data_IF_233457469167
#
_entry.id   IF_233457469167
#
_cell.length_a   1.000
_cell.length_b   1.000
_cell.length_c   1.000
_cell.angle_alpha   90.00
_cell.angle_beta   90.00
_cell.angle_gamma   90.00
#
_symmetry.space_group_name_H-M   'P 1'
#
loop_
_entity.id
_entity.type
_entity.pdbx_description
1 polymer ?
#
# COMPACT_ATOMS: atom_id res chain seq x y z
N UNK A 1 -10.43 -18.72 5.73
CA UNK A 1 -9.33 -18.74 4.60
C UNK A 1 -8.85 -17.11 4.73
N UNK A 2 -8.00 -17.25 5.01
CA UNK A 2 -7.38 -15.69 4.81
C UNK A 2 -7.19 -14.88 3.62
N UNK A 3 -8.46 -14.16 2.93
CA UNK A 3 -8.10 -13.09 1.85
C UNK A 3 -7.11 -11.69 2.06
N UNK A 4 -6.27 -12.61 2.09
CA UNK A 4 -5.06 -10.96 2.57
C UNK A 4 -4.89 -10.23 0.95
N UNK A 5 -6.30 -9.90 0.54
CA UNK A 5 -5.70 -8.76 -0.53
C UNK A 5 -4.80 -7.71 0.32
N UNK A 6 -3.61 -7.86 0.02
CA UNK A 6 -2.63 -7.32 0.28
C UNK A 6 -1.87 -5.74 -0.26
N UNK A 7 -3.42 -4.91 -0.49
CA UNK A 7 -3.31 -4.11 -1.76
C UNK A 7 -2.25 -2.71 -1.32
N UNK A 8 -2.01 -2.47 -0.06
CA UNK A 8 -0.84 -1.82 0.43
C UNK A 8 0.88 -2.19 0.22
N UNK A 9 0.82 -3.36 0.11
CA UNK A 9 2.22 -4.47 -0.17
C UNK A 9 2.33 -3.86 -1.52
N UNK A 10 1.28 -4.75 -2.39
CA UNK A 10 0.75 -4.39 -3.86
C UNK A 10 1.52 -3.17 -4.08
N UNK A 11 1.23 -1.91 -3.42
CA UNK A 11 1.61 -0.51 -3.86
C UNK A 11 2.71 -0.31 -4.04
N UNK A 12 3.87 -0.71 -2.72
CA UNK A 12 5.34 -0.45 -2.92
C UNK A 12 5.64 -1.43 -3.82
N UNK A 13 5.36 -2.34 -3.88
CA UNK A 13 6.00 -3.53 -5.12
C UNK A 13 5.62 -3.31 -6.72
N UNK A 14 4.71 -2.70 -6.95
CA UNK A 14 3.98 -2.57 -7.81
C UNK A 14 4.78 -1.43 -8.60
N UNK A 15 4.98 -0.29 -7.84
CA UNK A 15 6.06 0.80 -8.46
C UNK A 15 7.15 0.45 -9.09
N UNK A 16 7.92 -0.86 -8.42
CA UNK A 16 9.31 -1.14 -9.18
C UNK A 16 8.82 -1.80 -10.17
N UNK A 17 7.70 -2.19 -11.39
CA UNK A 17 7.31 -2.81 -12.40
C UNK A 17 6.51 -2.35 -13.68
N UNK A 18 5.46 -1.31 -13.08
CA UNK A 18 4.60 -0.55 -13.78
C UNK A 18 4.78 -1.14 -15.62
N UNK A 19 4.21 -1.80 -16.06
CA UNK A 19 4.00 -1.09 -17.90
C UNK A 19 2.77 -0.85 -17.82
N UNK A 20 2.56 -0.02 -19.17
CA UNK A 20 1.59 0.41 -19.07
C UNK A 20 0.77 -0.36 -20.29
N UNK A 21 -0.61 -0.23 -19.25
CA UNK A 21 -2.19 -0.73 -20.28
C UNK A 21 -3.03 -0.19 -20.19
N UNK A 22 -3.37 0.03 -21.39
CA UNK A 22 -4.25 0.99 -22.40
C UNK A 22 -5.94 0.48 -21.18
N UNK A 23 -6.81 1.90 -21.53
CA UNK A 23 -8.22 1.66 -20.62
C UNK A 23 -9.67 0.52 -20.90
N UNK A 24 -9.82 0.67 -19.87
CA UNK A 24 -11.37 0.40 -19.86
C UNK A 24 -11.87 0.56 -18.78
N UNK A 25 -12.98 1.28 -18.30
CA UNK A 25 -13.96 1.96 -16.84
C UNK A 25 -14.66 0.69 -16.52
N UNK A 26 -14.48 0.09 -15.20
CA UNK A 26 -15.71 0.25 -14.21
C UNK A 26 -15.65 1.00 -12.42
N UNK A 27 -16.22 2.07 -12.24
CA UNK A 27 -16.38 2.31 -10.91
C UNK A 27 -17.10 1.67 -10.19
N UNK A 28 -16.65 0.87 -9.01
CA UNK A 28 -17.08 0.73 -7.50
C UNK A 28 -17.50 1.77 -7.16
N UNK A 29 -19.02 2.35 -6.60
CA UNK A 29 -19.42 3.56 -6.53
C UNK A 29 -19.61 3.68 -4.44
N UNK A 30 -18.86 4.12 -3.89
CA UNK A 30 -19.41 4.29 -2.65
C UNK A 30 -20.46 5.78 -2.19
N UNK A 31 -21.55 5.40 -2.06
CA UNK A 31 -22.38 6.61 -1.78
C UNK A 31 -22.43 7.44 -0.69
N UNK A 32 -21.03 8.05 -0.27
CA UNK A 32 -20.72 8.52 0.84
C UNK A 32 -20.29 9.86 1.06
N UNK A 33 -20.83 10.70 1.49
CA UNK A 33 -20.59 12.48 1.67
C UNK A 33 -19.82 12.74 2.51
N UNK A 34 -18.55 11.90 2.90
CA UNK A 34 -17.61 12.32 4.22
C UNK A 34 -16.17 12.59 3.58
N UNK A 35 -15.63 13.83 3.94
CA UNK A 35 -14.70 14.59 3.38
C UNK A 35 -13.56 13.01 3.62
N UNK A 36 -12.26 13.37 2.68
CA UNK A 36 -11.40 12.21 2.45
C UNK A 36 -10.37 13.19 1.87
N UNK A 37 -8.95 13.41 2.67
CA UNK A 37 -8.45 14.78 2.56
C UNK A 37 -7.30 14.22 1.37
N UNK A 38 -7.11 14.63 0.78
CA UNK A 38 -5.66 14.36 -0.42
C UNK A 38 -4.11 14.07 0.73
N UNK A 39 -3.54 13.17 0.68
CA UNK A 39 -2.37 13.10 1.43
C UNK A 39 -1.38 12.97 0.32
N UNK A 40 0.08 13.00 0.50
CA UNK A 40 1.01 13.35 -0.60
C UNK A 40 1.30 11.38 -1.07
N UNK A 41 0.60 10.54 -0.48
CA UNK A 41 1.08 9.03 -1.08
C UNK A 41 -1.04 8.59 -1.23
N UNK A 42 -1.74 9.15 -1.26
CA UNK A 42 -2.68 9.11 -1.67
C UNK A 42 -3.85 10.50 -1.86
N UNK A 43 -4.37 10.30 -3.13
CA UNK A 43 -5.68 11.03 -3.77
C UNK A 43 -6.74 10.14 -3.70
N UNK A 44 -7.79 11.00 -2.83
CA UNK A 44 -9.03 9.56 -2.81
C UNK A 44 -9.55 10.29 -4.13
N UNK A 45 -9.36 11.27 -4.91
CA UNK A 45 -10.11 11.58 -6.28
C UNK A 45 -9.62 10.97 -7.48
N UNK A 46 -8.06 10.95 -7.30
CA UNK A 46 -7.26 9.99 -8.36
C UNK A 46 -7.19 8.84 -8.32
N UNK A 47 -7.40 7.99 -7.44
CA UNK A 47 -6.54 6.63 -7.49
C UNK A 47 -8.63 5.53 -7.37
N UNK A 48 -7.94 5.44 -8.62
CA UNK A 48 -9.52 4.15 -9.83
C UNK A 48 -8.41 3.01 -9.45
N UNK A 49 -9.39 2.18 -8.56
CA UNK A 49 -9.00 0.09 -8.81
C UNK A 49 -9.18 -0.28 -9.45
N UNK A 50 -8.25 -0.63 -10.55
CA UNK A 50 -8.14 -1.46 -11.76
C UNK A 50 -7.22 -2.84 -12.01
N UNK A 51 -7.54 -4.25 -12.13
CA UNK A 51 -7.18 -5.08 -12.37
C UNK A 51 -6.41 -5.47 -10.50
N UNK A 52 -7.60 -5.51 -10.02
CA UNK A 52 -6.88 -5.96 -8.03
C UNK A 52 -5.75 -4.46 -7.68
N UNK A 53 -5.64 -3.48 -8.52
CA UNK A 53 -4.84 -2.42 -7.70
C UNK A 53 -5.25 -0.93 -8.11
N UNK A 54 -4.79 -0.39 -6.77
CA UNK A 54 -5.29 1.25 -6.68
C UNK A 54 -4.19 1.90 -8.12
N UNK A 55 -4.14 2.62 -8.75
CA UNK A 55 -4.01 3.41 -9.99
C UNK A 55 -4.19 4.92 -10.16
N UNK A 56 -3.50 5.64 -10.09
CA UNK A 56 -3.52 7.19 -9.68
C UNK A 56 -2.00 7.38 -10.33
N UNK A 57 -2.66 8.52 -10.99
CA UNK A 57 -1.26 8.39 -11.90
C UNK A 57 -0.11 9.85 -11.05
N UNK A 58 -0.81 10.40 -10.08
CA UNK A 58 -0.26 11.45 -8.82
C UNK A 58 1.14 10.67 -8.07
N UNK A 59 -0.21 9.45 -7.64
CA UNK A 59 0.19 8.38 -6.94
C UNK A 59 2.02 7.71 -7.23
N UNK A 60 1.65 7.22 -8.52
CA UNK A 60 2.47 6.60 -9.33
C UNK A 60 3.88 7.73 -9.11
N UNK A 61 3.74 8.37 -9.92
CA UNK A 61 4.53 9.74 -9.88
C UNK A 61 5.46 9.91 -8.83
N UNK A 62 4.53 9.89 -7.87
CA UNK A 62 5.23 10.76 -6.21
C UNK A 62 5.73 9.27 -6.07
N UNK A 63 5.76 8.37 -5.84
CA UNK A 63 6.07 7.03 -4.93
C UNK A 63 7.99 6.71 -5.84
N UNK A 64 7.76 6.74 -6.89
CA UNK A 64 8.89 6.36 -7.75
C UNK A 64 10.11 7.43 -7.96
N UNK A 65 9.96 8.70 -6.84
CA UNK A 65 11.33 9.49 -6.64
C UNK A 65 11.74 8.61 -5.80
N UNK A 66 13.25 8.66 -5.68
CA UNK A 66 14.45 8.06 -4.73
C UNK A 66 14.16 7.77 -3.47
N UNK A 67 14.13 9.54 -2.72
CA UNK A 67 13.46 9.82 -0.77
C UNK A 67 12.20 9.02 -0.65
N UNK A 68 11.14 8.96 -1.92
CA UNK A 68 10.18 8.09 -1.39
C UNK A 68 10.00 6.72 -1.58
N UNK A 69 10.18 6.61 -2.29
CA UNK A 69 11.31 5.02 -2.15
C UNK A 69 11.60 4.24 -0.69
N UNK A 70 12.60 5.33 -0.70
CA UNK A 70 13.47 5.02 0.65
C UNK A 70 12.50 5.38 1.99
N UNK A 71 11.51 6.38 2.08
CA UNK A 71 10.75 6.90 2.78
C UNK A 71 9.54 5.23 3.46
N UNK A 72 8.88 5.05 2.08
CA UNK A 72 7.84 3.78 2.20
C UNK A 72 8.68 2.82 2.43
N UNK A 73 9.92 2.15 1.91
CA UNK A 73 10.64 1.03 2.57
C UNK A 73 10.65 0.90 4.17
N UNK A 74 11.27 2.35 4.55
CA UNK A 74 12.07 2.13 6.10
C UNK A 74 10.64 2.05 6.97
N UNK A 75 9.78 2.73 6.43
CA UNK A 75 8.33 2.99 7.12
C UNK A 75 7.84 1.32 6.83
N UNK A 76 8.21 0.51 6.08
CA UNK A 76 7.37 -0.72 5.70
C UNK A 76 8.01 -2.08 6.91
N UNK A 77 10.00 -1.37 6.91
CA UNK A 77 10.22 -2.06 7.38
C UNK A 77 9.85 -1.86 9.23
N UNK A 78 9.23 -0.95 9.58
CA UNK A 78 8.95 -0.47 10.96
C UNK A 78 7.77 -1.18 11.35
N UNK A 79 6.80 -1.60 10.41
CA UNK A 79 5.65 -2.14 10.00
C UNK A 79 6.17 -3.85 10.55
N UNK A 80 7.20 -4.08 9.83
CA UNK A 80 7.12 -5.50 9.94
C UNK A 80 6.76 -6.58 8.28
N UNK A 81 7.50 -6.96 7.54
CA UNK A 81 7.80 -7.39 6.07
C UNK A 81 7.20 -8.80 6.26
N UNK A 82 7.13 -9.55 7.47
CA UNK A 82 6.81 -10.47 8.31
C UNK A 82 5.07 -10.46 8.35
N UNK A 83 4.25 -9.32 8.70
CA UNK A 83 3.19 -9.12 8.58
C UNK A 83 2.32 -8.87 7.45
N UNK A 84 3.62 -8.49 6.35
CA UNK A 84 2.51 -7.80 5.13
C UNK A 84 2.97 -8.70 3.93
N UNK A 85 3.82 -10.07 3.78
CA UNK A 85 4.09 -10.94 2.69
C UNK A 85 4.46 -12.31 3.58
N UNK A 86 3.39 -13.50 3.75
CA UNK A 86 3.13 -14.74 3.81
C UNK A 86 3.91 -15.71 2.52
N UNK A 87 4.41 -16.72 3.54
CA UNK A 87 4.72 -17.53 2.26
C UNK A 87 4.45 -17.98 1.09
N UNK A 88 2.88 -17.88 1.05
CA UNK A 88 1.99 -17.75 -0.25
C UNK A 88 2.37 -16.47 -1.03
N UNK A 89 2.86 -15.59 -0.51
CA UNK A 89 2.96 -14.71 -1.63
C UNK A 89 4.21 -14.44 -2.00
N UNK A 90 5.01 -14.97 -1.28
CA UNK A 90 6.64 -14.83 -1.35
C UNK A 90 6.83 -16.40 -2.62
N UNK A 91 6.09 -17.33 -2.65
CA UNK A 91 6.45 -18.29 -3.52
C UNK A 91 5.44 -18.94 -4.86
N UNK A 92 3.89 -18.22 -4.64
CA UNK A 92 3.61 -18.17 -5.42
C UNK A 92 3.64 -17.54 -7.26
N UNK A 93 3.15 -18.70 -7.82
CA UNK A 93 3.59 -18.14 -9.59
C UNK A 93 1.75 -18.17 -10.30
N UNK A 94 1.44 -17.43 -10.58
CA UNK A 94 1.64 -15.79 -10.94
C UNK A 94 2.06 -15.48 -9.22
N UNK A 95 2.99 -14.37 -9.30
CA UNK A 95 2.95 -13.48 -8.36
C UNK A 95 1.89 -12.83 -7.82
N UNK A 96 1.39 -12.44 -7.05
CA UNK A 96 -0.25 -12.38 -6.67
C UNK A 96 0.27 -10.55 -6.39
N UNK A 97 1.31 -10.24 -5.55
CA UNK A 97 1.97 -9.11 -5.41
C UNK A 97 2.45 -8.51 -6.32
N UNK A 98 2.74 -8.86 -7.30
CA UNK A 98 3.61 -8.20 -8.77
C UNK A 98 3.07 -8.44 -10.03
N UNK A 99 1.63 -9.08 -9.32
CA UNK A 99 0.90 -8.85 -11.15
C UNK A 99 0.86 -9.91 -11.76
N UNK A 100 0.89 -9.79 -13.50
CA UNK A 100 0.78 -10.89 -14.21
C UNK A 100 2.20 -10.86 -14.61
N UNK A 101 2.87 -11.12 -13.58
CA UNK A 101 4.55 -11.87 -13.74
C UNK A 101 4.30 -12.84 -12.90
N UNK A 102 4.88 -13.88 -14.33
CA UNK A 102 4.52 -15.29 -14.42
C UNK A 102 5.28 -15.84 -13.23
N UNK A 103 5.71 -15.59 -12.20
CA UNK A 103 7.20 -15.74 -11.99
C UNK A 103 6.95 -15.50 -10.12
N UNK A 104 7.52 -16.54 -9.42
CA UNK A 104 7.43 -16.40 -8.35
C UNK A 104 8.10 -14.81 -7.13
N UNK A 105 8.09 -13.89 -6.68
CA UNK A 105 8.43 -12.75 -5.66
C UNK A 105 9.81 -13.54 -5.49
N UNK A 106 10.29 -14.48 -4.66
CA UNK A 106 11.73 -14.62 -4.42
C UNK A 106 12.75 -14.53 -5.96
N UNK A 107 12.12 -15.31 -6.68
CA UNK A 107 13.07 -15.41 -7.82
C UNK A 107 13.13 -14.30 -8.70
N UNK A 108 12.13 -13.01 -8.73
CA UNK A 108 12.11 -12.17 -9.33
C UNK A 108 13.28 -11.03 -8.32
N UNK A 109 13.12 -11.14 -6.92
CA UNK A 109 13.63 -10.78 -6.22
C UNK A 109 15.52 -10.83 -6.75
N UNK A 110 15.78 -12.22 -6.43
CA UNK A 110 16.78 -12.77 -7.41
C UNK A 110 17.49 -12.07 -8.75
N UNK A 111 16.01 -12.79 -9.72
CA UNK A 111 16.50 -11.84 -10.93
C UNK A 111 16.85 -10.65 -11.13
N UNK A 112 16.56 -9.53 -10.07
CA UNK A 112 16.52 -8.31 -10.39
C UNK A 112 17.76 -8.00 -9.42
N UNK A 113 18.81 -8.72 -8.53
CA UNK A 113 19.68 -8.72 -7.79
C UNK A 113 21.44 -9.22 -8.90
N UNK A 114 21.17 -10.17 -9.52
CA UNK A 114 21.91 -10.48 -10.46
C UNK A 114 21.90 -9.53 -11.82
N UNK A 115 20.66 -9.09 -11.98
CA UNK A 115 20.62 -8.31 -13.68
C UNK A 115 21.29 -6.69 -13.17
N UNK A 116 21.15 -6.10 -11.99
CA UNK A 116 21.39 -4.73 -11.55
C UNK A 116 22.67 -4.33 -12.20
N UNK A 117 23.64 -4.71 -12.52
CA UNK A 117 25.14 -4.39 -12.86
C UNK A 117 25.66 -5.28 -14.35
N UNK A 118 24.54 -5.88 -14.74
CA UNK A 118 24.82 -6.74 -16.06
C UNK A 118 25.37 -5.57 -17.35
N UNK A 119 26.66 -5.92 -17.87
CA UNK A 119 26.33 -4.78 -19.17
C UNK A 119 25.07 -5.19 -20.14
N UNK A 120 24.89 -6.58 -20.55
CA UNK A 120 24.09 -7.58 -21.49
C UNK A 120 22.66 -7.83 -20.62
N UNK A 121 22.04 -7.60 -20.82
CA UNK A 121 20.63 -8.79 -20.10
C UNK A 121 19.73 -8.85 -21.12
N UNK A 122 20.22 -10.23 -21.19
CA UNK A 122 18.92 -10.81 -22.36
C UNK A 122 17.59 -10.62 -22.49
N UNK A 123 17.06 -10.93 -21.53
CA UNK A 123 15.56 -10.81 -21.03
C UNK A 123 15.01 -9.25 -20.99
N UNK A 124 14.73 -8.94 -22.04
CA UNK A 124 13.62 -7.96 -22.35
C UNK A 124 13.34 -7.09 -20.93
N UNK A 125 12.38 -7.72 -20.13
CA UNK A 125 11.67 -7.15 -19.41
C UNK A 125 12.82 -6.66 -18.05
N UNK A 126 14.19 -7.46 -17.47
CA UNK A 126 14.41 -6.45 -16.87
C UNK A 126 15.97 -5.83 -17.36
N UNK A 127 15.62 -5.96 -18.94
CA UNK A 127 16.64 -4.86 -19.42
C UNK A 127 15.93 -3.38 -19.30
N UNK A 128 14.22 -3.66 -19.77
CA UNK A 128 13.42 -2.84 -19.56
C UNK A 128 13.17 -2.09 -18.41
N UNK A 129 13.19 -2.84 -17.22
CA UNK A 129 12.88 -2.48 -16.07
C UNK A 129 13.96 -1.52 -15.11
N UNK A 130 15.18 -1.77 -15.78
CA UNK A 130 16.41 -1.34 -15.51
C UNK A 130 17.09 -0.21 -16.22
N UNK A 131 16.66 0.34 -17.36
CA UNK A 131 16.53 1.49 -18.24
C UNK A 131 15.58 2.37 -17.58
N UNK A 132 14.52 2.16 -16.86
CA UNK A 132 13.34 2.84 -16.58
C UNK A 132 13.79 3.10 -15.16
N UNK A 133 14.30 2.43 -14.53
CA UNK A 133 14.69 3.04 -12.93
C UNK A 133 15.89 3.83 -13.53
N UNK A 134 16.70 3.53 -14.48
CA UNK A 134 17.97 4.77 -14.44
C UNK A 134 17.57 6.19 -15.34
N UNK A 135 16.46 5.75 -16.17
CA UNK A 135 15.49 7.22 -16.33
C UNK A 135 14.84 7.97 -15.28
N UNK A 136 14.47 7.28 -14.32
CA UNK A 136 13.54 7.81 -13.44
C UNK A 136 14.36 8.38 -12.22
N UNK A 137 16.13 8.10 -12.05
CA UNK A 137 16.97 8.62 -11.47
C UNK A 137 17.14 7.52 -9.91
N UNK A 138 16.07 6.36 -9.98
CA UNK A 138 15.77 5.81 -8.90
C UNK A 138 16.27 4.66 -8.95
N UNK A 139 17.48 4.04 -9.99
CA UNK A 139 18.27 2.52 -10.00
C UNK A 139 18.91 2.20 -8.47
N UNK A 140 19.65 2.91 -8.36
CA UNK A 140 20.50 2.55 -6.77
C UNK A 140 19.45 2.50 -5.86
N UNK A 141 19.09 3.04 -5.31
CA UNK A 141 17.79 3.09 -4.29
C UNK A 141 16.86 2.23 -4.25
N UNK A 142 16.31 1.49 -5.33
CA UNK A 142 15.55 0.61 -5.91
C UNK A 142 17.08 -0.66 -5.78
N UNK A 143 17.75 -0.68 -6.08
CA UNK A 143 18.46 -1.88 -5.91
C UNK A 143 18.93 -2.40 -4.47
N UNK A 144 18.86 -1.45 -3.92
CA UNK A 144 19.27 -1.04 -2.02
C UNK A 144 18.02 -1.86 -1.42
N UNK A 145 16.88 -1.05 -2.13
CA UNK A 145 15.80 -2.14 -1.17
C UNK A 145 15.82 -3.25 -1.50
N UNK A 146 15.79 -3.84 -2.73
CA UNK A 146 15.77 -5.22 -3.22
C UNK A 146 16.97 -6.10 -2.83
N UNK A 147 17.87 -5.61 -2.34
CA UNK A 147 18.94 -6.52 -1.44
C UNK A 147 18.61 -6.18 -0.02
N UNK A 148 17.64 -5.40 0.42
CA UNK A 148 17.70 -5.30 2.04
C UNK A 148 16.01 -6.65 1.71
N UNK A 149 15.38 -6.64 0.91
CA UNK A 149 14.05 -7.88 0.83
C UNK A 149 14.55 -8.68 0.80
N UNK A 150 15.85 -8.78 -0.17
CA UNK A 150 16.08 -10.59 -0.25
C UNK A 150 16.93 -10.92 1.24
N UNK A 151 17.46 -9.61 1.74
CA UNK A 151 17.63 -10.68 3.22
C UNK A 151 16.78 -10.78 4.27
N UNK A 152 15.89 -9.69 4.45
CA UNK A 152 14.22 -9.69 5.13
C UNK A 152 13.68 -11.26 4.82
N UNK A 153 13.32 -11.36 3.69
CA UNK A 153 12.44 -12.52 2.97
C UNK A 153 12.47 -13.53 2.74
N UNK A 154 13.84 -13.42 2.05
CA UNK A 154 14.22 -14.95 1.65
C UNK A 154 15.30 -15.71 2.46
N UNK A 155 16.20 -14.38 3.61
CA UNK A 155 17.15 -14.94 4.05
C UNK A 155 17.09 -15.29 5.37
N UNK A 156 15.86 -14.48 5.90
CA UNK A 156 15.67 -14.88 7.12
C UNK A 156 16.14 -13.67 7.89
N UNK A 157 17.00 -12.63 7.62
CA UNK A 157 18.54 -11.82 8.57
C UNK A 157 17.58 -10.46 8.78
N UNK A 158 17.39 -10.08 9.97
CA UNK A 158 16.87 -8.88 10.22
C UNK A 158 18.26 -7.60 9.61
N UNK A 159 16.66 -6.42 8.98
CA UNK A 159 17.52 -5.34 9.01
C UNK A 159 16.68 -4.17 9.42
N UNK A 160 17.67 -3.53 10.56
CA UNK A 160 17.37 -2.24 10.83
C UNK A 160 16.10 -1.09 9.89
N UNK A 161 15.29 -0.94 10.37
CA UNK A 161 15.13 1.10 9.77
C UNK A 161 15.56 1.85 10.44
N UNK A 162 15.88 3.12 9.79
CA UNK A 162 16.08 4.44 9.74
C UNK A 162 14.96 5.28 10.49
N UNK A 163 14.72 5.31 11.63
CA UNK A 163 13.55 6.14 12.64
C UNK A 163 13.56 7.54 11.89
N UNK A 164 14.41 8.27 11.30
CA UNK A 164 14.24 9.38 10.79
C UNK A 164 13.46 9.35 9.45
N UNK A 165 13.74 8.04 8.67
CA UNK A 165 12.72 8.21 7.25
C UNK A 165 11.61 7.48 7.13
N UNK A 166 10.99 7.52 8.49
CA UNK A 166 9.74 6.54 8.75
C UNK A 166 8.17 7.58 8.65
N UNK A 167 7.85 7.46 7.68
CA UNK A 167 6.53 7.99 7.52
C UNK A 167 5.55 7.73 8.31
N UNK A 168 5.45 8.24 9.40
CA UNK A 168 4.37 7.62 10.96
C UNK A 168 2.93 8.36 10.25
N UNK A 169 2.69 8.89 9.38
CA UNK A 169 1.11 8.64 8.87
C UNK A 169 0.95 7.43 8.28
N UNK A 170 1.97 7.55 7.20
CA UNK A 170 1.58 5.78 6.73
C UNK A 170 1.83 4.71 7.30
N UNK A 171 2.88 4.53 8.19
CA UNK A 171 2.85 3.58 9.31
C UNK A 171 2.11 3.37 10.41
N UNK A 172 0.47 4.68 10.88
CA UNK A 172 -0.28 4.33 11.13
C UNK A 172 -1.18 4.04 10.41
N UNK A 173 -1.83 4.23 9.18
CA UNK A 173 -2.77 4.12 8.11
C UNK A 173 -2.51 2.45 8.02
N UNK A 174 -1.57 2.16 7.71
CA UNK A 174 -1.27 0.87 7.50
C UNK A 174 -1.60 -0.59 8.45
N UNK A 175 -1.45 -0.02 9.63
CA UNK A 175 -1.25 -0.52 11.32
C UNK A 175 -2.73 -0.70 11.26
N UNK A 176 -4.13 0.70 11.04
CA UNK A 176 -5.07 0.21 11.07
C UNK A 176 -5.72 -0.31 10.22
N UNK A 177 -5.54 -0.71 8.85
CA UNK A 177 -5.70 -1.06 7.65
C UNK A 177 -5.45 -2.44 7.78
N UNK A 178 -3.95 -3.08 8.26
CA UNK A 178 -3.81 -4.38 7.87
C UNK A 178 -3.82 -5.57 9.53
N UNK A 179 -5.16 -4.49 9.96
CA UNK A 179 -5.31 -5.77 11.46
C UNK A 179 -6.12 -6.87 11.06
N UNK A 180 -5.85 -7.62 12.03
CA UNK A 180 -6.21 -8.85 11.91
C UNK A 180 -7.05 -9.74 13.03
N UNK A 181 -7.24 -8.53 14.17
CA UNK A 181 -8.06 -8.93 15.21
C UNK A 181 -8.64 -7.46 15.66
N UNK A 182 -9.50 -7.64 16.68
CA UNK A 182 -10.69 -6.82 17.47
C UNK A 182 -9.77 -6.03 18.17
N UNK A 183 -9.91 -4.54 18.00
CA UNK A 183 -8.78 -3.88 18.93
C UNK A 183 -9.52 -3.57 20.12
N UNK A 184 -8.69 -3.18 21.16
CA UNK A 184 -9.32 -2.78 22.56
C UNK A 184 -10.20 -1.48 22.20
N UNK A 185 -11.18 -1.08 23.08
CA UNK A 185 -11.65 -0.11 23.54
C UNK A 185 -11.34 1.44 22.52
N UNK A 186 -9.97 1.20 23.71
CA UNK A 186 -8.81 3.11 23.50
C UNK A 186 -8.36 2.73 22.42
N UNK A 187 -7.82 1.80 21.56
CA UNK A 187 -6.99 1.65 20.51
C UNK A 187 -8.11 1.86 19.31
N UNK A 188 -9.54 1.43 19.43
CA UNK A 188 -10.29 1.75 18.51
C UNK A 188 -10.74 3.38 18.46
N UNK A 189 -10.67 3.91 19.88
CA UNK A 189 -10.86 5.43 19.67
C UNK A 189 -9.91 6.14 18.88
N UNK A 190 -8.52 5.43 19.27
CA UNK A 190 -7.49 6.45 19.10
C UNK A 190 -7.21 6.19 17.67
N UNK A 191 -7.52 4.88 16.51
CA UNK A 191 -7.72 4.30 15.30
C UNK A 191 -8.93 5.94 14.88
N UNK A 192 -9.53 5.67 15.64
CA UNK A 192 -10.94 7.11 14.57
C UNK A 192 -9.97 8.13 14.81
N UNK A 193 -10.17 8.68 16.00
CA UNK A 193 -9.42 10.13 16.40
C UNK A 193 -8.39 10.09 15.74
N UNK A 194 -7.19 9.37 15.25
CA UNK A 194 -6.54 9.56 14.51
C UNK A 194 -6.54 9.73 13.15
N UNK A 195 -7.32 9.08 12.35
CA UNK A 195 -7.93 9.57 10.92
C UNK A 195 -8.75 10.34 11.00
N UNK A 196 -9.64 11.12 11.56
CA UNK A 196 -10.23 12.23 11.39
C UNK A 196 -8.97 13.62 11.64
N UNK A 197 -7.88 13.03 12.87
CA UNK A 197 -7.21 14.59 12.60
C UNK A 197 -6.31 14.51 11.47
N UNK A 198 -6.13 13.57 10.86
CA UNK A 198 -5.44 14.04 9.21
C UNK A 198 -6.64 14.37 8.46
N UNK A 199 -7.69 14.71 8.33
CA UNK A 199 -8.87 14.63 7.43
C UNK A 199 -9.18 13.25 6.98
N UNK A 200 -9.08 12.53 6.92
CA UNK A 200 -9.89 11.11 6.97
C UNK A 200 -11.30 10.84 7.04
N UNK A 201 -12.37 11.35 7.27
CA UNK A 201 -13.57 11.58 7.52
C UNK A 201 -14.14 9.77 7.09
N UNK A 202 -14.25 9.99 6.22
CA UNK A 202 -14.56 8.61 5.09
C UNK A 202 -14.11 7.36 6.18
N UNK A 203 -12.81 7.42 5.65
CA UNK A 203 -12.34 6.44 6.31
C UNK A 203 -12.31 6.02 7.77
N UNK A 204 -12.56 7.07 8.93
CA UNK A 204 -13.24 7.07 9.92
C UNK A 204 -15.03 6.43 10.01
N UNK A 205 -15.50 6.81 9.07
CA UNK A 205 -16.64 6.59 9.04
C UNK A 205 -16.75 4.08 8.99
N UNK A 206 -15.96 4.42 7.80
CA UNK A 206 -15.90 3.12 8.21
C UNK A 206 -15.41 2.18 8.80
N UNK A 207 -14.50 2.64 9.92
CA UNK A 207 -14.47 2.25 10.98
C UNK A 207 -15.89 1.79 12.28
N UNK A 208 -16.27 2.72 12.29
CA UNK A 208 -17.68 2.77 12.51
C UNK A 208 -18.74 1.82 11.94
N UNK A 209 -19.00 1.88 10.61
CA UNK A 209 -20.11 1.05 10.46
C UNK A 209 -19.44 -0.40 9.08
N UNK A 210 -18.41 0.07 8.72
CA UNK A 210 -18.42 -1.23 7.30
C UNK A 210 -16.87 -1.74 7.94
N UNK A 211 -16.03 -1.68 8.65
CA UNK A 211 -14.93 -2.86 9.02
C UNK A 211 -15.26 -3.54 10.20
N UNK A 212 -14.91 -4.86 9.92
CA UNK A 212 -15.14 -6.21 10.30
C UNK A 212 -15.14 -6.31 12.07
N UNK A 213 -13.73 -5.82 11.78
CA UNK A 213 -12.50 -5.64 12.80
C UNK A 213 -13.42 -4.76 13.90
N UNK A 214 -13.83 -3.77 13.51
CA UNK A 214 -14.52 -2.76 14.48
C UNK A 214 -15.83 -3.25 14.76
N UNK A 215 -16.54 -4.05 14.37
CA UNK A 215 -18.24 -3.98 14.52
C UNK A 215 -18.56 -4.81 15.77
N UNK A 216 -17.73 -5.53 17.24
CA UNK A 216 -17.63 -5.67 17.92
C UNK A 216 -17.16 -4.65 18.93
N UNK A 217 -17.11 -3.25 18.66
CA UNK A 217 -16.42 -2.65 19.91
C UNK A 217 -17.71 -1.45 20.09
N UNK A 218 -17.73 -1.55 21.17
CA UNK A 218 -19.05 -0.98 22.05
C UNK A 218 -19.23 0.64 22.17
N UNK A 219 -19.53 1.24 20.70
CA UNK A 219 -18.92 2.91 20.71
C UNK A 219 -20.30 3.03 20.88
N UNK A 220 -20.57 4.69 21.16
CA UNK A 220 -21.52 5.58 20.83
C UNK A 220 -21.57 5.97 19.44
N UNK A 221 -22.08 5.26 18.42
CA UNK A 221 -21.79 5.72 16.92
C UNK A 221 -22.88 6.85 16.51
N UNK A 222 -23.98 7.13 17.17
CA UNK A 222 -24.31 8.67 16.88
C UNK A 222 -23.25 9.58 17.63
N UNK A 223 -22.33 9.71 19.00
CA UNK A 223 -22.28 10.46 18.76
C UNK A 223 -21.19 10.81 17.97
N UNK A 224 -20.58 9.74 17.77
CA UNK A 224 -18.89 9.85 16.41
C UNK A 224 -19.24 10.16 15.28
N UNK A 225 -20.44 9.72 15.15
CA UNK A 225 -20.44 10.43 13.51
C UNK A 225 -21.36 12.03 13.28
N UNK A 226 -21.56 12.48 14.34
CA UNK A 226 -21.50 14.02 14.64
C UNK A 226 -20.12 14.83 14.88
N UNK A 227 -19.21 13.98 14.66
CA UNK A 227 -17.75 14.36 14.70
C UNK A 227 -16.83 14.21 13.36
N UNK A 228 -17.87 13.85 12.62
CA UNK A 228 -17.41 13.57 11.28
C UNK A 228 -17.93 14.80 10.45
N UNK A 229 -16.81 15.22 9.39
CA UNK A 229 -16.96 16.19 8.30
C UNK A 229 -17.56 15.70 6.96
N UNK A 230 -19.10 16.57 6.47
CA UNK A 230 -19.40 15.90 4.97
C UNK A 230 -18.49 16.82 4.40
N UNK A 231 -18.36 16.19 2.86
CA UNK A 231 -17.79 16.40 1.73
C UNK A 231 -19.34 16.42 0.65
N UNK A 232 -19.50 18.12 0.81
CA UNK A 232 -20.28 18.95 0.15
C UNK A 232 -19.92 19.19 -1.64
N UNK A 233 -19.05 18.53 -1.86
CA UNK A 233 -18.34 18.88 -3.41
C UNK A 233 -17.88 17.71 -4.26
N UNK A 234 -17.44 16.84 -3.20
CA UNK A 234 -17.14 15.29 -3.83
C UNK A 234 -17.87 14.88 -3.99
N UNK A 235 -19.05 13.66 -4.08
CA UNK A 235 -19.24 12.53 -4.18
C UNK A 235 -18.84 11.57 -4.56
N UNK A 236 -17.74 11.18 -4.77
CA UNK A 236 -16.80 10.30 -5.68
C UNK A 236 -15.94 10.00 -4.98
N UNK A 237 -15.25 10.30 -3.96
CA UNK A 237 -13.78 10.28 -2.78
C UNK A 237 -13.78 8.82 -2.46
N UNK A 238 -12.82 8.07 -3.10
CA UNK A 238 -12.26 6.40 -2.06
C UNK A 238 -11.85 7.19 -0.77
N UNK A 239 -12.02 6.07 0.36
CA UNK A 239 -11.80 5.53 1.76
C UNK A 239 -10.21 5.47 1.44
N UNK A 240 -9.63 5.44 2.26
CA UNK A 240 -8.44 4.75 2.69
C UNK A 240 -9.18 3.41 3.44
N UNK A 241 -9.62 3.31 4.43
CA UNK A 241 -10.30 2.38 4.89
C UNK A 241 -11.15 2.20 4.31
N UNK A 242 -11.27 0.79 3.60
CA UNK A 242 -12.34 0.59 2.80
C UNK A 242 -13.76 -0.18 3.46
N UNK A 243 -14.53 -0.29 2.68
CA UNK A 243 -15.89 -1.52 3.47
C UNK A 243 -15.31 -2.88 3.18
N UNK A 244 -15.10 -3.56 4.41
CA UNK A 244 -14.50 -4.60 4.25
C UNK A 244 -16.14 -5.73 4.68
N UNK A 245 -17.48 -5.73 5.05
CA UNK A 245 -18.33 -5.78 5.42
C UNK A 245 -18.82 -6.92 4.24
N UNK A 246 -18.53 -6.50 3.03
CA UNK A 246 -19.12 -7.44 2.10
C UNK A 246 -18.99 -8.01 1.23
#
# INVERSE_FOLDING_TARGET
MKASSNIILTIFVFTIISCDSKKETGLVQGTHQYKEKKLSFFDPNETIFRDGKYQGYSYEKWLRKPQNLRMVHETLKKVGYDKLIDDYDLTSNPNLLWGYVNRPLNETIDSLLITYDLKDIESKYYREFWARRKSEGNKKVVFEITKELSKLLIKGQPVKYDGNMVNDTLYNLIKIKERNSTPSMDQAKWDFDYLKSIGLHGSAYNLLFENYFYQDISWDKQELLNELELDSINHRSRFWIEDDTK
#
